data_IF_544221536052
#
_entry.id   IF_544221536052
#
_cell.length_a   1.000
_cell.length_b   1.000
_cell.length_c   1.000
_cell.angle_alpha   90.00
_cell.angle_beta   90.00
_cell.angle_gamma   90.00
#
_symmetry.space_group_name_H-M   'P 1'
#
loop_
_entity.id
_entity.type
_entity.pdbx_description
1 polymer ?
#
# COMPACT_ATOMS: atom_id res chain seq x y z
N UNK A 1 -6.39 72.87 41.71
CA UNK A 1 -5.07 72.74 42.67
C UNK A 1 -4.27 71.67 41.89
N UNK A 2 -3.13 71.75 41.68
CA UNK A 2 -1.73 71.23 41.39
C UNK A 2 -1.66 70.00 41.08
N UNK A 3 -1.13 69.58 39.52
CA UNK A 3 -0.22 69.22 39.71
C UNK A 3 0.80 68.10 39.86
N UNK A 4 1.27 67.39 39.04
CA UNK A 4 2.58 67.10 38.00
C UNK A 4 2.86 65.59 37.76
N UNK A 5 3.51 65.77 36.72
CA UNK A 5 3.84 64.47 36.34
C UNK A 5 4.83 63.56 36.64
N UNK A 6 4.90 62.33 36.43
CA UNK A 6 5.61 61.97 35.78
C UNK A 6 5.86 60.62 34.53
N UNK A 7 6.59 60.91 33.77
CA UNK A 7 7.05 59.85 33.05
C UNK A 7 7.16 58.79 33.43
N UNK A 8 7.07 57.24 32.68
CA UNK A 8 7.70 55.87 32.67
C UNK A 8 8.07 55.45 31.85
N UNK A 9 8.58 55.61 30.88
CA UNK A 9 9.20 55.16 29.85
C UNK A 9 9.88 53.83 30.42
N UNK A 10 9.65 52.49 30.47
CA UNK A 10 9.96 51.19 29.97
C UNK A 10 9.36 50.31 29.35
N UNK A 11 10.76 49.90 28.57
CA UNK A 11 10.77 48.56 27.81
C UNK A 11 9.59 47.96 27.45
N UNK A 12 9.79 48.02 25.74
CA UNK A 12 9.28 46.32 24.83
C UNK A 12 10.19 45.68 24.97
N UNK A 13 9.87 44.84 25.83
CA UNK A 13 11.15 43.54 25.62
C UNK A 13 9.83 42.80 24.66
N UNK A 14 10.30 42.83 23.45
CA UNK A 14 10.20 41.87 22.64
C UNK A 14 11.07 40.76 22.69
N UNK A 15 10.25 39.62 23.41
CA UNK A 15 10.87 38.04 23.66
C UNK A 15 11.26 37.51 21.96
N UNK A 16 12.39 37.82 21.65
CA UNK A 16 12.89 37.22 20.44
C UNK A 16 12.53 35.81 20.63
N UNK A 17 11.85 35.10 20.76
CA UNK A 17 11.62 33.98 19.96
C UNK A 17 12.85 33.30 19.19
N UNK A 18 13.79 32.93 19.96
CA UNK A 18 14.98 31.91 19.29
C UNK A 18 14.03 30.48 18.72
N UNK A 19 13.50 30.81 17.38
CA UNK A 19 12.58 29.77 16.84
C UNK A 19 14.28 28.50 16.54
N UNK A 20 14.58 28.17 17.66
CA UNK A 20 15.39 26.78 17.25
C UNK A 20 14.87 26.20 16.28
N UNK A 21 14.73 26.00 14.80
CA UNK A 21 14.49 25.16 14.16
C UNK A 21 15.04 24.31 13.99
N UNK A 22 14.13 23.15 14.53
CA UNK A 22 14.17 21.79 14.42
C UNK A 22 14.28 21.40 13.16
N UNK A 23 15.19 21.37 12.56
CA UNK A 23 15.63 20.89 10.72
C UNK A 23 15.06 19.78 11.41
N UNK A 24 14.58 18.62 10.46
CA UNK A 24 14.35 17.69 10.15
C UNK A 24 14.34 16.93 8.70
N UNK A 25 15.09 16.20 8.87
CA UNK A 25 15.99 15.75 7.59
C UNK A 25 14.57 14.48 7.49
N UNK A 26 14.28 14.75 5.85
CA UNK A 26 13.55 13.44 5.12
C UNK A 26 13.79 12.14 5.56
N UNK A 27 13.14 11.30 5.93
CA UNK A 27 13.34 9.65 6.17
C UNK A 27 12.98 9.22 4.45
N UNK A 28 14.42 8.45 4.15
CA UNK A 28 14.66 8.18 2.81
C UNK A 28 14.76 6.45 2.87
N UNK A 29 13.92 5.56 2.67
CA UNK A 29 14.26 4.24 2.97
C UNK A 29 14.67 3.59 1.36
N UNK A 30 16.41 3.04 1.79
CA UNK A 30 17.01 3.03 1.22
C UNK A 30 17.22 0.59 0.54
N UNK A 31 17.20 0.81 -0.66
CA UNK A 31 17.38 -0.55 -1.64
C UNK A 31 18.51 -1.17 -0.61
N UNK A 32 18.30 -2.42 0.04
CA UNK A 32 19.67 -3.26 1.07
C UNK A 32 20.39 -4.13 -0.19
N UNK A 33 19.75 -4.56 -1.24
CA UNK A 33 20.15 -5.96 -2.25
C UNK A 33 21.52 -5.45 -2.79
N UNK A 34 21.71 -3.82 -3.02
CA UNK A 34 23.19 -4.34 -3.94
C UNK A 34 24.05 -2.28 -2.93
N UNK A 35 25.08 -2.79 -2.63
CA UNK A 35 25.94 -2.14 -1.90
C UNK A 35 26.12 -0.61 -2.90
N UNK A 36 26.44 -0.73 -3.96
CA UNK A 36 26.45 0.40 -4.49
C UNK A 36 25.12 1.06 -4.72
N UNK A 37 23.61 0.41 -4.99
CA UNK A 37 22.51 1.43 -4.81
C UNK A 37 22.23 1.71 -3.10
N UNK A 38 22.16 1.10 -2.19
CA UNK A 38 22.33 1.08 -0.74
C UNK A 38 23.52 2.36 -0.52
N UNK A 39 24.22 2.80 -1.45
CA UNK A 39 25.74 3.88 -0.31
C UNK A 39 25.38 5.31 -1.50
N UNK A 40 24.91 4.75 -3.07
CA UNK A 40 24.00 5.90 -3.82
C UNK A 40 22.96 6.46 -3.38
N UNK A 41 21.97 5.64 -2.34
CA UNK A 41 20.46 6.42 -1.91
C UNK A 41 21.11 6.48 -0.94
N UNK A 42 22.18 6.68 0.13
CA UNK A 42 22.22 7.10 1.59
C UNK A 42 23.12 8.28 1.12
N UNK A 43 23.97 8.32 0.07
CA UNK A 43 24.61 10.08 -0.29
C UNK A 43 23.15 10.67 -0.68
N UNK A 44 22.21 10.49 -1.53
CA UNK A 44 21.57 11.10 -1.73
C UNK A 44 20.48 11.68 -0.99
N UNK A 45 20.36 11.50 0.18
CA UNK A 45 19.49 11.42 1.12
C UNK A 45 20.51 12.19 2.02
N UNK A 46 21.61 12.61 2.22
CA UNK A 46 22.44 13.68 2.55
C UNK A 46 22.82 14.92 1.59
N UNK A 47 22.30 14.62 0.88
CA UNK A 47 22.14 15.82 -0.40
C UNK A 47 20.92 16.39 0.38
N UNK A 48 19.71 15.84 0.03
CA UNK A 48 18.35 15.92 0.17
C UNK A 48 18.28 17.03 1.65
N UNK A 49 19.21 16.56 2.61
CA UNK A 49 18.96 17.08 4.08
C UNK A 49 19.67 18.16 4.22
N UNK A 50 20.84 18.72 3.45
CA UNK A 50 21.38 20.06 3.62
C UNK A 50 20.92 20.90 2.79
N UNK A 51 19.72 20.53 1.36
CA UNK A 51 18.83 20.78 0.81
C UNK A 51 17.66 21.97 2.05
N UNK A 52 17.06 20.76 2.57
CA UNK A 52 16.47 21.17 3.45
C UNK A 52 16.43 21.61 4.90
N UNK A 53 17.87 21.55 5.09
CA UNK A 53 18.74 22.13 6.70
C UNK A 53 20.07 22.77 5.82
N UNK A 54 20.02 24.16 5.44
CA UNK A 54 21.33 24.82 5.43
C UNK A 54 22.50 24.54 6.23
N UNK A 55 22.23 24.48 7.32
CA UNK A 55 23.57 24.58 8.70
C UNK A 55 23.59 22.73 8.72
N UNK A 56 23.10 21.56 8.15
CA UNK A 56 23.30 20.56 7.90
C UNK A 56 24.51 20.01 7.24
N UNK A 57 25.53 19.72 7.73
CA UNK A 57 26.73 19.21 6.78
C UNK A 57 26.59 17.90 6.59
N UNK A 58 26.18 17.36 5.13
CA UNK A 58 26.59 16.26 4.64
C UNK A 58 27.55 15.14 4.62
N UNK A 59 27.66 14.24 5.22
CA UNK A 59 28.57 13.19 5.47
C UNK A 59 28.51 12.37 4.24
N UNK A 60 28.99 12.41 3.43
CA UNK A 60 29.72 11.10 2.06
C UNK A 60 30.38 10.56 1.67
N UNK A 61 30.19 9.02 1.83
CA UNK A 61 30.53 7.98 1.59
C UNK A 61 30.96 7.73 0.56
N UNK A 62 32.41 6.88 0.14
CA UNK A 62 32.69 6.46 -1.19
C UNK A 62 32.00 5.22 -1.23
N UNK A 63 31.08 5.29 -2.70
CA UNK A 63 30.54 3.87 -3.26
C UNK A 63 31.30 3.20 -3.73
N UNK A 64 30.94 1.83 -3.28
CA UNK A 64 31.91 0.90 -3.90
C UNK A 64 31.43 0.66 -5.74
N UNK A 65 32.61 0.91 -6.32
CA UNK A 65 31.89 0.49 -8.15
C UNK A 65 31.53 -0.22 -8.33
N UNK A 66 30.20 -0.49 -8.44
CA UNK A 66 30.03 -2.05 -9.33
C UNK A 66 30.97 -2.82 -9.98
N UNK A 67 31.48 -3.80 -9.79
CA UNK A 67 32.83 -4.57 -10.77
C UNK A 67 32.52 -4.45 -11.96
N UNK A 68 33.49 -4.34 -12.65
CA UNK A 68 33.09 -3.59 -14.38
C UNK A 68 32.05 -5.00 -14.63
N UNK A 69 31.11 -4.91 -15.59
CA UNK A 69 30.62 -5.58 -16.22
C UNK A 69 31.46 -6.10 -17.39
N UNK A 70 32.07 -7.36 -17.32
CA UNK A 70 33.22 -7.63 -18.69
C UNK A 70 32.47 -7.50 -19.85
N UNK A 71 33.00 -6.60 -21.04
CA UNK A 71 32.33 -6.14 -22.39
C UNK A 71 32.66 -7.09 -23.41
N UNK A 72 32.13 -7.68 -24.13
CA UNK A 72 32.27 -8.61 -24.76
C UNK A 72 32.94 -7.44 -26.58
N UNK A 73 33.86 -7.95 -27.23
CA UNK A 73 34.07 -7.77 -28.20
C UNK A 73 34.78 -8.59 -29.02
N UNK A 74 34.94 -9.80 -29.83
CA UNK A 74 34.72 -10.55 -30.92
C UNK A 74 35.47 -11.22 -31.12
N UNK A 75 35.65 -12.80 -30.35
CA UNK A 75 35.46 -14.23 -31.61
C UNK A 75 34.83 -15.21 -30.98
N UNK A 76 33.87 -15.66 -31.30
CA UNK A 76 33.42 -17.26 -31.47
C UNK A 76 33.98 -18.57 -31.17
N UNK A 77 32.84 -18.47 -29.78
CA UNK A 77 32.48 -19.98 -29.17
C UNK A 77 31.30 -20.05 -28.95
N UNK A 78 30.17 -20.54 -29.97
CA UNK A 78 28.60 -20.75 -29.64
C UNK A 78 28.60 -21.69 -28.42
N UNK A 79 28.25 -20.88 -27.02
CA UNK A 79 27.64 -21.50 -26.11
C UNK A 79 26.38 -20.86 -25.37
N UNK A 80 25.19 -21.46 -25.03
CA UNK A 80 24.00 -20.27 -25.07
C UNK A 80 24.17 -19.51 -23.83
N UNK A 81 24.14 -18.52 -24.09
CA UNK A 81 24.49 -17.45 -22.74
C UNK A 81 22.92 -17.29 -22.11
N UNK A 82 22.13 -18.22 -22.79
CA UNK A 82 20.60 -18.24 -21.66
C UNK A 82 20.93 -19.29 -20.65
N UNK A 83 21.29 -19.10 -19.05
CA UNK A 83 21.13 -19.93 -18.18
C UNK A 83 19.58 -19.91 -17.72
N UNK A 84 18.94 -21.14 -17.72
CA UNK A 84 17.93 -21.22 -17.13
C UNK A 84 17.88 -21.83 -15.71
N UNK A 85 17.87 -20.37 -14.45
CA UNK A 85 18.06 -20.82 -12.99
C UNK A 85 16.76 -22.20 -12.79
N UNK A 86 16.82 -22.98 -11.93
CA UNK A 86 15.88 -24.05 -11.59
C UNK A 86 14.62 -23.43 -10.16
N UNK A 87 13.83 -23.35 -10.86
CA UNK A 87 13.20 -22.65 -10.15
C UNK A 87 12.49 -23.59 -8.86
N UNK A 88 11.92 -22.96 -7.87
CA UNK A 88 11.50 -24.39 -6.57
C UNK A 88 10.36 -24.06 -7.21
N UNK A 89 10.15 -25.74 -7.34
CA UNK A 89 8.88 -26.60 -7.46
C UNK A 89 8.39 -27.49 -5.98
N UNK A 90 7.14 -27.67 -5.37
CA UNK A 90 7.11 -28.34 -4.66
C UNK A 90 6.66 -29.48 -5.13
N UNK A 91 6.89 -29.91 -3.76
CA UNK A 91 7.42 -31.58 -4.31
C UNK A 91 6.36 -32.69 -3.80
N UNK A 92 5.39 -32.14 -4.63
CA UNK A 92 3.74 -33.19 -4.34
C UNK A 92 3.24 -33.52 -5.66
N UNK A 93 3.05 -34.59 -6.11
CA UNK A 93 2.58 -34.92 -7.24
C UNK A 93 1.06 -34.68 -6.93
N UNK A 94 0.26 -34.17 -8.04
CA UNK A 94 0.81 -33.75 -9.82
C UNK A 94 1.14 -32.18 -9.78
N UNK A 95 1.12 -31.35 -8.60
CA UNK A 95 1.49 -29.60 -8.89
C UNK A 95 3.34 -29.84 -9.01
N UNK A 96 3.93 -30.99 -8.71
CA UNK A 96 5.24 -30.78 -9.12
C UNK A 96 5.62 -30.49 -10.71
N UNK A 97 4.82 -31.71 -11.42
CA UNK A 97 5.10 -31.71 -12.44
C UNK A 97 4.70 -30.48 -13.36
N UNK A 98 3.54 -30.28 -12.82
CA UNK A 98 3.26 -28.77 -13.53
C UNK A 98 4.09 -27.65 -13.38
N UNK A 99 4.56 -27.95 -12.63
CA UNK A 99 5.49 -27.09 -11.96
C UNK A 99 7.13 -26.68 -12.71
N UNK A 100 7.28 -27.99 -13.05
CA UNK A 100 8.32 -28.33 -13.56
C UNK A 100 8.36 -28.24 -15.05
N UNK A 101 7.25 -28.38 -15.95
CA UNK A 101 7.31 -27.95 -16.93
C UNK A 101 6.45 -26.39 -17.27
N UNK A 102 5.89 -25.42 -16.49
CA UNK A 102 5.80 -24.44 -16.61
C UNK A 102 7.16 -23.78 -16.33
N UNK A 103 8.53 -24.38 -15.45
CA UNK A 103 9.62 -23.37 -15.63
C UNK A 103 10.46 -23.86 -17.05
N UNK A 104 10.72 -24.94 -17.28
CA UNK A 104 11.07 -25.27 -19.26
C UNK A 104 9.84 -24.51 -19.80
N UNK A 105 8.66 -24.35 -19.95
CA UNK A 105 8.64 -23.61 -21.16
C UNK A 105 8.85 -22.11 -20.92
N UNK A 106 8.52 -21.47 -19.41
CA UNK A 106 9.13 -19.84 -19.37
C UNK A 106 10.70 -19.78 -19.56
N UNK A 107 11.77 -21.03 -19.54
CA UNK A 107 13.13 -21.33 -19.83
C UNK A 107 12.95 -20.79 -21.46
N UNK A 108 12.26 -21.80 -22.04
CA UNK A 108 11.97 -21.81 -23.69
C UNK A 108 11.83 -20.00 -24.08
N UNK A 109 10.50 -19.74 -23.68
CA UNK A 109 10.12 -18.38 -24.14
C UNK A 109 11.15 -17.62 -23.49
N UNK A 110 11.85 -17.59 -22.46
CA UNK A 110 12.84 -16.29 -21.85
C UNK A 110 13.93 -16.15 -22.84
N UNK A 111 14.94 -17.83 -23.37
CA UNK A 111 15.68 -18.22 -23.87
C UNK A 111 15.49 -18.14 -25.13
N UNK A 112 14.51 -18.70 -25.54
CA UNK A 112 14.88 -19.44 -27.08
C UNK A 112 15.75 -20.54 -27.37
N UNK A 113 15.63 -21.38 -28.45
CA UNK A 113 16.10 -22.38 -28.18
C UNK A 113 15.08 -23.80 -28.96
N UNK A 114 15.46 -24.59 -28.61
CA UNK A 114 14.75 -25.91 -28.71
C UNK A 114 13.94 -26.46 -28.12
N UNK A 115 12.40 -26.57 -28.36
CA UNK A 115 11.46 -26.52 -27.79
C UNK A 115 11.54 -28.00 -26.62
N UNK A 116 10.95 -27.10 -25.34
CA UNK A 116 11.23 -28.37 -24.62
C UNK A 116 10.31 -29.57 -24.38
N UNK A 117 11.42 -30.58 -24.24
CA UNK A 117 10.23 -32.02 -23.58
C UNK A 117 9.56 -31.91 -22.31
N UNK A 118 8.32 -31.20 -22.77
CA UNK A 118 7.17 -31.62 -21.06
C UNK A 118 6.65 -32.88 -20.33
N UNK A 119 6.86 -32.99 -19.56
CA UNK A 119 5.99 -34.78 -18.96
C UNK A 119 4.76 -34.26 -19.21
N UNK A 120 4.56 -35.89 -19.26
CA UNK A 120 2.91 -35.51 -18.97
C UNK A 120 2.57 -35.59 -17.71
N UNK A 121 1.70 -34.55 -17.48
CA UNK A 121 0.91 -34.58 -15.98
C UNK A 121 -0.60 -34.82 -16.06
N UNK A 122 -0.72 -35.62 -14.98
CA UNK A 122 -1.96 -36.29 -14.68
C UNK A 122 -3.22 -35.20 -14.48
N UNK A 123 -4.34 -35.10 -15.54
CA UNK A 123 -5.06 -34.00 -15.25
C UNK A 123 -5.82 -33.60 -13.83
N UNK A 124 -5.56 -32.64 -13.50
CA UNK A 124 -5.75 -31.71 -12.42
C UNK A 124 -7.11 -32.94 -11.89
N UNK A 125 -7.19 -33.22 -11.52
CA UNK A 125 -8.70 -33.39 -10.97
C UNK A 125 -9.39 -32.32 -10.09
N UNK A 126 -9.65 -31.41 -10.94
CA UNK A 126 -10.50 -30.47 -10.03
C UNK A 126 -11.82 -31.33 -9.08
N UNK A 127 -11.41 -30.75 -7.86
CA UNK A 127 -12.72 -31.61 -6.87
C UNK A 127 -13.79 -30.91 -7.81
N UNK A 128 -14.63 -32.38 -8.66
CA UNK A 128 -15.94 -32.02 -9.24
C UNK A 128 -16.66 -31.67 -7.47
N UNK A 129 -16.80 -30.51 -7.21
CA UNK A 129 -17.44 -29.86 -6.82
C UNK A 129 -19.24 -30.52 -6.84
N UNK A 130 -19.24 -31.59 -6.10
CA UNK A 130 -20.60 -32.39 -5.96
C UNK A 130 -21.57 -31.23 -4.87
N UNK A 131 -22.20 -30.73 -6.09
CA UNK A 131 -23.08 -29.23 -6.13
C UNK A 131 -24.03 -30.18 -4.73
N UNK A 132 -23.40 -30.35 -4.05
CA UNK A 132 -24.22 -30.36 -2.38
C UNK A 132 -25.46 -29.41 -2.96
N UNK A 133 -26.68 -29.35 -3.52
CA UNK A 133 -27.70 -28.45 -3.02
C UNK A 133 -27.88 -27.62 -1.75
N UNK A 134 -27.30 -26.92 -1.34
CA UNK A 134 -27.48 -25.60 -0.64
C UNK A 134 -28.47 -25.06 -0.91
N UNK A 135 -29.71 -25.41 -0.42
CA UNK A 135 -30.91 -24.49 -0.09
C UNK A 135 -30.51 -23.24 -0.27
N UNK A 136 -30.89 -22.40 -1.56
CA UNK A 136 -30.98 -21.08 -2.23
C UNK A 136 -31.24 -20.43 -1.22
N UNK A 137 -30.91 -20.09 -0.11
CA UNK A 137 -30.87 -19.17 0.53
C UNK A 137 -30.74 -17.98 -0.17
N UNK A 138 -32.26 -16.22 -0.19
CA UNK A 138 -31.91 -15.66 -1.20
C UNK A 138 -30.64 -15.23 -1.62
N UNK A 139 -30.45 -14.29 -2.76
CA UNK A 139 -28.75 -14.03 -3.17
C UNK A 139 -28.67 -13.15 -1.63
N UNK A 140 -27.58 -12.93 -1.38
CA UNK A 140 -27.18 -11.80 0.03
C UNK A 140 -26.88 -10.78 -0.93
N UNK A 141 -27.54 -9.94 -0.57
CA UNK A 141 -27.52 -8.55 -1.45
C UNK A 141 -25.74 -8.40 -2.07
N UNK A 142 -25.54 -8.11 -3.59
CA UNK A 142 -23.95 -7.77 -4.20
C UNK A 142 -23.43 -6.43 -2.97
N UNK A 143 -24.24 -5.56 -2.42
CA UNK A 143 -23.96 -4.30 -2.35
C UNK A 143 -24.14 -4.38 -0.76
N UNK A 144 -24.09 -5.29 0.00
CA UNK A 144 -23.45 -5.26 1.46
C UNK A 144 -22.01 -5.34 1.92
N UNK A 145 -21.34 -4.54 2.29
CA UNK A 145 -20.33 -4.63 3.22
C UNK A 145 -20.33 -5.85 4.28
N UNK A 146 -19.16 -6.55 4.26
CA UNK A 146 -19.30 -7.76 5.42
C UNK A 146 -18.84 -6.76 6.43
N UNK A 147 -19.44 -6.93 7.97
CA UNK A 147 -19.07 -6.14 9.01
C UNK A 147 -17.43 -6.70 9.57
N UNK A 148 -17.44 -6.09 10.06
CA UNK A 148 -15.89 -6.09 10.86
C UNK A 148 -15.79 -5.34 12.06
N UNK A 149 -14.89 -5.50 13.12
CA UNK A 149 -14.49 -4.87 14.11
C UNK A 149 -15.48 -5.68 14.99
N UNK A 150 -16.11 -5.04 16.51
CA UNK A 150 -16.50 -5.75 17.57
C UNK A 150 -15.36 -6.03 18.70
N UNK A 151 -16.02 -6.17 19.92
CA UNK A 151 -15.14 -5.61 20.63
C UNK A 151 -14.16 -6.89 21.33
N UNK A 152 -13.61 -7.04 22.29
CA UNK A 152 -11.95 -8.09 22.72
C UNK A 152 -12.61 -9.66 22.88
N UNK A 153 -13.69 -10.22 22.44
CA UNK A 153 -13.83 -11.57 21.94
C UNK A 153 -14.10 -12.00 20.83
N UNK A 154 -14.92 -11.03 19.65
CA UNK A 154 -15.39 -11.60 18.83
C UNK A 154 -14.59 -10.28 17.58
N UNK A 155 -13.86 -10.22 17.45
CA UNK A 155 -13.03 -9.42 16.84
C UNK A 155 -13.28 -9.98 15.01
N UNK A 156 -14.14 -9.17 14.23
CA UNK A 156 -14.24 -9.44 12.64
C UNK A 156 -12.68 -9.02 11.57
N UNK A 157 -12.45 -10.28 11.55
CA UNK A 157 -11.47 -9.47 10.31
C UNK A 157 -11.65 -9.34 9.24
N UNK A 158 -11.42 -8.16 8.33
CA UNK A 158 -11.48 -8.28 6.69
C UNK A 158 -10.82 -8.70 6.00
N UNK A 159 -11.39 -9.43 4.16
CA UNK A 159 -10.44 -9.91 3.90
C UNK A 159 -9.28 -9.20 3.15
N UNK A 160 -8.61 -9.76 2.40
CA UNK A 160 -7.42 -9.43 1.96
C UNK A 160 -7.39 -8.48 1.12
N UNK A 161 -6.88 -7.07 1.62
CA UNK A 161 -6.59 -5.86 0.57
C UNK A 161 -8.25 -5.26 0.48
N UNK A 162 -8.78 -5.94 2.08
CA UNK A 162 -9.38 -5.03 2.63
C UNK A 162 -9.19 -4.42 4.21
N UNK A 163 -10.04 -2.87 4.26
CA UNK A 163 -9.59 -2.26 5.73
C UNK A 163 -10.92 -2.14 6.35
N UNK A 164 -11.07 -2.29 7.70
CA UNK A 164 -11.89 -2.01 8.68
C UNK A 164 -11.96 -0.70 8.78
N UNK A 165 -13.14 0.24 8.59
CA UNK A 165 -13.40 1.38 8.73
C UNK A 165 -14.77 1.50 9.44
N UNK A 166 -14.97 2.60 9.84
CA UNK A 166 -16.74 3.10 10.62
C UNK A 166 -17.16 3.14 9.47
N UNK A 167 -18.86 2.51 9.64
CA UNK A 167 -19.50 2.86 8.80
C UNK A 167 -20.12 4.48 9.01
N UNK A 168 -20.19 4.97 7.21
CA UNK A 168 -20.13 6.22 7.54
C UNK A 168 -21.40 7.13 7.51
N UNK A 169 -22.19 6.15 7.54
CA UNK A 169 -23.67 6.02 7.55
C UNK A 169 -24.52 6.02 8.85
N UNK A 170 -23.95 5.15 9.77
CA UNK A 170 -23.95 4.91 10.78
C UNK A 170 -23.59 6.06 12.50
N UNK A 171 -24.20 6.73 13.07
CA UNK A 171 -23.70 7.47 14.50
C UNK A 171 -22.64 6.26 15.06
N UNK A 172 -22.06 6.93 16.04
CA UNK A 172 -20.90 6.26 16.92
C UNK A 172 -19.66 6.54 16.56
N UNK A 173 -18.62 5.89 17.32
CA UNK A 173 -17.49 6.30 17.13
C UNK A 173 -16.90 4.79 16.15
N UNK A 174 -17.40 3.73 15.84
CA UNK A 174 -17.40 2.27 15.13
C UNK A 174 -15.84 1.39 15.80
N UNK A 175 -15.01 0.86 14.78
CA UNK A 175 -14.35 0.03 15.36
C UNK A 175 -13.50 0.98 16.48
N UNK A 176 -13.28 1.98 16.71
CA UNK A 176 -12.69 2.52 17.45
C UNK A 176 -12.82 2.43 18.87
N UNK A 177 -13.74 2.46 19.28
CA UNK A 177 -14.63 2.62 20.31
C UNK A 177 -15.46 0.97 20.82
N UNK A 178 -14.78 -0.18 20.00
CA UNK A 178 -15.16 -1.61 20.01
C UNK A 178 -16.38 -2.22 19.13
N UNK A 179 -17.32 -1.15 18.72
CA UNK A 179 -18.36 -1.33 17.92
C UNK A 179 -18.04 -1.87 16.23
N UNK A 180 -18.58 -2.21 15.45
CA UNK A 180 -19.03 -2.99 14.65
C UNK A 180 -18.41 -1.73 13.35
N UNK A 181 -17.73 -2.45 12.59
CA UNK A 181 -17.54 -1.49 11.49
C UNK A 181 -18.37 -2.20 10.03
N UNK A 182 -17.72 -1.56 8.78
CA UNK A 182 -17.86 -2.25 7.59
C UNK A 182 -16.24 -2.28 6.75
N UNK A 183 -16.23 -3.60 6.03
CA UNK A 183 -14.98 -3.85 5.25
C UNK A 183 -15.32 -3.36 4.20
N UNK A 184 -14.02 -2.43 3.75
CA UNK A 184 -13.98 -1.81 2.32
C UNK A 184 -12.76 -1.99 1.40
N UNK A 185 -12.64 -1.87 0.25
CA UNK A 185 -11.59 -1.73 -0.52
C UNK A 185 -10.73 -0.69 0.07
N UNK A 186 -8.90 -1.25 0.25
CA UNK A 186 -7.90 -0.11 0.80
C UNK A 186 -7.78 0.39 -0.54
N UNK A 187 -8.56 0.80 -1.57
CA UNK A 187 -8.07 1.82 -2.70
C UNK A 187 -8.99 3.34 -2.24
N UNK A 188 -8.09 4.13 -2.69
CA UNK A 188 -8.32 5.80 -2.58
C UNK A 188 -8.89 5.95 -3.52
N UNK A 189 -10.64 6.77 -3.12
CA UNK A 189 -10.95 7.90 -4.28
C UNK A 189 -10.91 9.40 -4.12
N UNK A 190 -11.55 9.89 -4.90
CA UNK A 190 -11.51 11.49 -4.48
C UNK A 190 -9.95 11.84 -4.15
N UNK A 191 -9.70 12.89 -3.28
CA UNK A 191 -8.55 13.80 -3.37
C UNK A 191 -8.17 14.67 -4.25
N UNK A 192 -6.99 15.29 -4.52
CA UNK A 192 -6.86 16.49 -5.79
C UNK A 192 -7.06 15.77 -7.19
N UNK A 193 -6.76 14.69 -6.97
CA UNK A 193 -6.47 13.58 -7.93
C UNK A 193 -7.54 13.19 -8.81
N UNK A 194 -8.99 13.44 -8.25
CA UNK A 194 -10.58 12.94 -8.49
C UNK A 194 -10.85 11.21 -8.67
N UNK A 195 -10.21 10.51 -7.88
CA UNK A 195 -9.71 9.17 -8.43
C UNK A 195 -11.06 8.85 -8.18
N UNK A 196 -11.83 7.97 -9.60
CA UNK A 196 -13.42 7.35 -9.55
C UNK A 196 -13.57 6.17 -8.60
N UNK A 197 -14.40 5.49 -8.29
CA UNK A 197 -14.51 4.30 -8.09
C UNK A 197 -14.62 3.18 -9.18
N UNK A 198 -14.16 2.09 -8.18
CA UNK A 198 -13.57 1.49 -9.80
C UNK A 198 -15.58 0.50 -9.97
N UNK A 199 -16.12 0.25 -9.01
CA UNK A 199 -17.45 -0.34 -9.40
C UNK A 199 -18.34 0.88 -9.53
N UNK A 200 -19.50 0.81 -10.39
CA UNK A 200 -20.32 1.28 -10.34
C UNK A 200 -21.49 1.58 -9.43
N UNK A 201 -21.79 2.88 -9.04
CA UNK A 201 -23.14 2.94 -8.23
C UNK A 201 -22.40 3.14 -6.34
N UNK A 202 -20.99 2.63 -6.83
CA UNK A 202 -19.90 3.09 -5.41
C UNK A 202 -19.63 4.70 -5.23
N UNK A 203 -20.08 4.95 -3.90
CA UNK A 203 -19.77 6.54 -4.19
C UNK A 203 -18.45 6.48 -3.14
N UNK A 204 -17.72 7.93 -3.03
CA UNK A 204 -16.41 8.35 -2.59
C UNK A 204 -17.10 8.67 -1.25
N UNK A 205 -16.35 7.94 -0.27
CA UNK A 205 -17.07 9.15 1.47
C UNK A 205 -15.13 9.12 1.53
N UNK A 206 -15.36 9.80 2.53
CA UNK A 206 -14.24 10.50 3.43
C UNK A 206 -13.49 9.45 4.60
N UNK A 207 -12.20 9.25 4.32
CA UNK A 207 -11.62 7.58 4.71
C UNK A 207 -11.55 8.32 6.28
N UNK A 208 -12.40 7.73 6.93
CA UNK A 208 -11.89 8.35 8.45
C UNK A 208 -11.06 7.72 9.65
N UNK A 209 -10.02 7.13 9.12
CA UNK A 209 -8.72 6.75 9.75
C UNK A 209 -7.58 8.03 9.28
N UNK A 210 -8.00 8.98 8.23
CA UNK A 210 -6.91 10.46 8.31
C UNK A 210 -7.62 11.54 9.09
N UNK A 211 -6.91 12.31 9.22
CA UNK A 211 -6.97 13.74 9.71
C UNK A 211 -7.52 14.67 8.81
N UNK A 212 -7.66 14.61 7.53
CA UNK A 212 -8.54 15.44 6.23
C UNK A 212 -9.81 15.58 6.85
N UNK A 213 -10.02 16.96 6.79
CA UNK A 213 -11.58 17.41 7.07
C UNK A 213 -12.10 18.31 5.54
N UNK A 214 -12.66 17.64 5.27
CA UNK A 214 -13.53 17.94 3.61
C UNK A 214 -14.50 18.87 3.83
N UNK A 215 -14.92 19.08 4.89
CA UNK A 215 -15.52 20.27 5.21
C UNK A 215 -15.05 22.26 5.50
N UNK A 216 -13.54 21.60 6.35
CA UNK A 216 -12.84 22.54 6.25
C UNK A 216 -11.10 23.10 5.60
N UNK A 217 -10.89 21.71 4.84
CA UNK A 217 -9.51 21.89 4.04
C UNK A 217 -10.37 21.83 2.45
N UNK A 218 -11.22 21.66 2.34
CA UNK A 218 -11.43 21.17 0.82
C UNK A 218 -11.54 19.96 -0.30
N UNK A 219 -12.17 19.77 -1.28
CA UNK A 219 -12.48 18.76 -2.08
C UNK A 219 -11.02 17.77 -2.68
N UNK A 220 -9.56 17.87 -1.65
CA UNK A 220 -8.69 17.22 -1.78
C UNK A 220 -8.55 16.40 -0.93
N UNK A 221 -9.62 15.84 -0.14
CA UNK A 221 -9.52 14.59 0.95
C UNK A 221 -9.76 13.80 0.23
N UNK A 222 -8.78 12.56 0.23
CA UNK A 222 -8.64 10.96 -0.17
C UNK A 222 -9.98 10.46 0.40
N UNK A 223 -10.71 9.43 -0.33
CA UNK A 223 -11.74 8.81 0.48
C UNK A 223 -11.82 6.98 -0.13
N UNK A 224 -12.61 5.86 0.91
CA UNK A 224 -12.72 4.54 0.42
C UNK A 224 -14.33 4.91 -0.52
N UNK A 225 -14.03 3.92 -1.32
CA UNK A 225 -15.48 3.46 -1.75
C UNK A 225 -16.06 2.53 -1.27
N UNK A 226 -17.80 2.95 -0.85
CA UNK A 226 -18.48 2.24 -0.38
C UNK A 226 -20.24 2.66 -1.05
N UNK A 227 -20.45 1.50 -0.70
CA UNK A 227 -22.04 1.66 -0.98
C UNK A 227 -22.96 2.06 -0.80
N UNK A 228 -23.40 3.27 -1.26
CA UNK A 228 -24.64 4.26 -0.23
C UNK A 228 -25.66 3.58 0.44
N UNK A 229 -26.04 3.70 0.96
CA UNK A 229 -27.60 3.56 1.70
C UNK A 229 -28.66 2.85 0.90
N UNK A 230 -28.73 3.86 0.17
CA UNK A 230 -30.19 3.50 -1.27
C UNK A 230 -30.04 2.22 -1.71
N UNK A 231 -28.97 1.60 -2.12
CA UNK A 231 -28.37 1.01 -2.89
C UNK A 231 -27.83 -0.66 -1.93
N UNK A 232 -27.82 -0.50 -0.09
CA UNK A 232 -27.83 -1.32 0.64
C UNK A 232 -29.11 -2.14 1.13
N UNK A 233 -29.92 -2.48 0.19
CA UNK A 233 -30.98 -3.46 0.18
C UNK A 233 -30.69 -5.13 0.74
N UNK A 234 -31.30 -4.61 2.28
CA UNK A 234 -31.57 -6.10 3.43
C UNK A 234 -31.07 -5.96 4.26
N UNK A 235 -31.41 -4.57 5.21
CA UNK A 235 -31.33 -4.56 6.57
C UNK A 235 -32.16 -3.10 7.38
N UNK A 236 -33.30 -3.06 6.45
CA UNK A 236 -34.47 -2.66 7.36
C UNK A 236 -35.54 -2.85 6.62
N UNK A 237 -36.03 -4.24 7.92
CA UNK A 237 -36.66 -4.07 8.76
C UNK A 237 -36.89 -5.16 10.08
N UNK A 238 -36.26 -5.09 11.39
CA UNK A 238 -36.84 -5.80 11.96
C UNK A 238 -36.91 -4.73 13.66
N UNK A 239 -37.85 -4.56 13.97
CA UNK A 239 -38.57 -4.39 14.83
C UNK A 239 -38.00 -4.44 16.62
#
# INVERSE_FOLDING_TARGET
>A
MKAFLLVSLLGAFALAQTTTSICQCPLIKCPSSNAAELCRCLNSRETMCQRACPMYKPTYMPCPVNPPTPSPTPEVQVEPTCTCEPGFCIQVWPQSCYCGNAQKQHCFEKCGGVKPELQECPPMEMPSLVTRAVEVSPPKPINMHKPCGGGRGNYRECDYGEVCIKDPYKDGCGPACDQVGICVKDKLCGGFGGFACDVKDQVCEDDPRDDCDPLNYGNDCGGLCVWPLSLRHGCHEGN
#
